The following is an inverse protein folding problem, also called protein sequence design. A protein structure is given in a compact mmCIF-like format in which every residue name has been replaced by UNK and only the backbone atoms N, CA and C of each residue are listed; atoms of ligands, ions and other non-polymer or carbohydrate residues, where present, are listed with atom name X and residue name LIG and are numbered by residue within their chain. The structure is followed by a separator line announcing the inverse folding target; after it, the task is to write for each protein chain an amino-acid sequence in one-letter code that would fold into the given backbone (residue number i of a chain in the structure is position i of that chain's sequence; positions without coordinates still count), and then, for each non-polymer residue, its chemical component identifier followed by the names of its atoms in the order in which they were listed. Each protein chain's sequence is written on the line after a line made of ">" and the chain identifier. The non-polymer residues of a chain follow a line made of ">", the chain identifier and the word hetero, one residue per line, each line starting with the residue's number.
data_IF_186602345891
#
_entry.id   IF_186602345891
#
_cell.length_a   1.000
_cell.length_b   1.000
_cell.length_c   1.000
_cell.angle_alpha   90.00
_cell.angle_beta   90.00
_cell.angle_gamma   90.00
#
_symmetry.space_group_name_H-M   'P 1'
#
loop_
_entity.id
_entity.type
_entity.pdbx_description
1 polymer ?
#
# COMPACT_ATOMS: atom_id res chain seq x y z
N UNK A 1 -5.01 -2.30 17.21
CA UNK A 1 -4.22 -2.65 15.91
C UNK A 1 -4.47 -1.46 15.25
N UNK A 2 -3.09 -0.99 14.62
CA UNK A 2 -3.26 0.49 13.69
C UNK A 2 -3.76 0.21 12.59
N UNK A 3 -4.07 0.83 11.78
CA UNK A 3 -4.47 0.64 10.53
C UNK A 3 -3.49 0.17 9.55
N UNK A 4 -2.29 0.97 9.92
CA UNK A 4 -1.07 0.28 9.41
C UNK A 4 -0.84 -1.16 9.34
N UNK A 5 -0.99 -1.73 10.20
CA UNK A 5 -0.77 -2.96 10.46
C UNK A 5 -2.00 -3.90 10.54
N UNK A 6 -3.02 -3.57 10.09
CA UNK A 6 -4.09 -4.26 9.52
C UNK A 6 -3.83 -4.06 7.70
N UNK A 7 -3.21 -3.14 7.17
CA UNK A 7 -2.99 -3.17 5.62
C UNK A 7 -1.60 -4.48 5.62
N UNK A 8 -0.64 -4.35 6.11
CA UNK A 8 0.22 -4.87 6.37
C UNK A 8 0.24 -6.39 6.26
N UNK A 9 -0.97 -6.83 7.56
CA UNK A 9 -1.51 -8.25 7.59
C UNK A 9 -1.99 -8.84 6.27
N UNK A 10 -2.95 -7.53 5.44
CA UNK A 10 -3.33 -8.27 4.28
C UNK A 10 -2.30 -8.32 3.22
N UNK A 11 -1.41 -7.68 3.11
CA UNK A 11 -0.12 -8.02 2.36
C UNK A 11 0.74 -8.84 2.07
N UNK A 12 0.72 -9.25 3.35
CA UNK A 12 1.09 -10.73 4.01
C UNK A 12 0.54 -12.10 3.55
N UNK A 13 -0.84 -11.75 3.91
CA UNK A 13 -2.01 -12.76 3.62
C UNK A 13 -1.76 -12.74 1.34
N UNK A 14 -1.47 -11.91 1.19
CA UNK A 14 -1.52 -11.67 -0.47
C UNK A 14 0.22 -12.47 -0.92
N UNK A 15 0.88 -12.04 -0.59
CA UNK A 15 2.07 -12.50 -0.89
C UNK A 15 2.31 -14.04 -0.83
N UNK A 16 1.31 -14.55 0.58
CA UNK A 16 1.29 -15.70 0.32
C UNK A 16 0.63 -16.92 -0.69
N UNK A 17 -0.93 -16.07 -0.66
CA UNK A 17 -1.71 -16.43 -1.52
C UNK A 17 -1.37 -16.77 -3.30
N UNK A 18 0.02 -15.29 -3.21
CA UNK A 18 0.75 -15.07 -5.09
C UNK A 18 -0.10 -15.01 -6.38
N UNK A 19 -1.47 -14.77 -5.96
CA UNK A 19 -2.82 -15.01 -6.94
C UNK A 19 -2.77 -13.01 -7.54
N UNK A 20 -2.55 -12.61 -9.05
CA UNK A 20 -2.29 -11.28 -9.51
C UNK A 20 -3.47 -10.50 -9.15
N UNK A 21 -5.15 -11.58 -9.77
CA UNK A 21 -6.27 -11.15 -9.35
C UNK A 21 -6.14 -10.07 -8.17
N UNK A 22 -5.82 -10.25 -6.99
CA UNK A 22 -5.90 -9.67 -5.63
C UNK A 22 -5.61 -8.23 -5.46
N UNK A 23 -4.78 -7.68 -6.87
CA UNK A 23 -4.13 -6.36 -7.17
C UNK A 23 -5.42 -5.42 -6.60
N UNK A 24 -6.76 -5.54 -6.67
CA UNK A 24 -7.89 -4.24 -5.80
C UNK A 24 -7.90 -4.48 -4.75
N UNK A 25 -7.38 -5.91 -4.01
CA UNK A 25 -7.38 -5.93 -2.53
C UNK A 25 -6.14 -5.10 -1.62
N UNK A 26 -5.20 -5.51 -2.41
CA UNK A 26 -4.12 -4.23 -1.96
C UNK A 26 -4.53 -2.61 -2.15
N UNK A 27 -4.80 -2.31 -3.30
CA UNK A 27 -5.30 -1.25 -3.65
C UNK A 27 -6.22 -0.61 -2.42
N UNK A 28 -7.67 -1.46 -2.15
CA UNK A 28 -8.62 -1.36 -1.07
C UNK A 28 -7.85 -0.89 0.07
N UNK A 29 -6.58 -1.94 0.72
CA UNK A 29 -5.76 -1.66 2.25
C UNK A 29 -5.24 -0.35 2.12
N UNK A 30 -4.41 -0.05 0.70
CA UNK A 30 -3.71 1.33 0.55
C UNK A 30 -4.50 2.27 0.77
N UNK A 31 -5.76 2.40 0.40
CA UNK A 31 -6.64 3.66 0.56
C UNK A 31 -7.23 3.69 1.89
N UNK A 32 -7.82 2.48 2.46
CA UNK A 32 -8.48 2.02 3.88
C UNK A 32 -7.19 2.98 4.66
N UNK A 33 -5.98 2.39 4.52
CA UNK A 33 -4.67 2.84 5.72
C UNK A 33 -4.79 4.63 5.30
N UNK A 34 -4.53 5.37 4.23
CA UNK A 34 -4.50 6.68 3.58
C UNK A 34 -5.77 7.56 4.13
N UNK A 35 -7.25 6.99 4.23
CA UNK A 35 -8.02 7.65 4.33
C UNK A 35 -8.29 8.61 5.61
N UNK A 36 -7.85 8.08 6.69
CA UNK A 36 -8.12 9.05 7.95
C UNK A 36 -6.84 10.18 7.61
N UNK A 37 -6.12 9.95 7.03
CA UNK A 37 -4.90 11.60 7.64
C UNK A 37 -5.03 12.29 6.84
N UNK A 38 -5.79 13.42 7.12
CA UNK A 38 -6.42 14.59 6.57
C UNK A 38 -5.53 15.49 5.76
N UNK A 39 -5.76 15.88 4.48
CA UNK A 39 -4.79 16.12 3.57
C UNK A 39 -3.79 15.44 2.92
N UNK A 40 -3.21 16.27 1.09
CA UNK A 40 -2.22 15.49 0.70
C UNK A 40 -1.27 15.26 1.37
N UNK A 41 -0.78 16.02 2.61
CA UNK A 41 1.03 15.88 2.91
C UNK A 41 0.93 14.40 3.95
N UNK A 42 -0.33 14.87 4.49
CA UNK A 42 -0.31 13.47 5.55
C UNK A 42 -0.60 11.95 4.89
N UNK A 43 -1.11 12.20 4.14
CA UNK A 43 -1.32 10.98 3.26
C UNK A 43 -0.20 10.88 2.28
N UNK A 44 0.97 11.53 1.87
CA UNK A 44 2.14 10.88 1.24
C UNK A 44 3.07 10.66 1.95
N UNK A 45 3.10 11.71 3.44
CA UNK A 45 4.15 10.70 5.07
C UNK A 45 3.25 9.12 5.21
N UNK A 46 2.16 9.38 5.34
CA UNK A 46 1.52 7.92 5.75
C UNK A 46 1.97 6.68 4.90
N UNK A 47 1.87 7.14 3.46
CA UNK A 47 2.36 6.30 2.17
C UNK A 47 3.55 6.03 2.50
N UNK A 48 4.64 6.92 2.96
CA UNK A 48 6.21 6.90 2.96
C UNK A 48 6.37 5.74 4.43
N UNK A 49 5.93 5.71 5.16
CA UNK A 49 5.54 4.90 6.29
C UNK A 49 5.13 3.53 5.79
N UNK A 50 4.26 3.21 4.93
CA UNK A 50 3.71 2.10 4.27
C UNK A 50 4.84 1.80 3.80
N UNK A 51 5.47 2.77 2.92
CA UNK A 51 6.53 1.85 1.54
C UNK A 51 7.68 1.44 2.52
N UNK A 52 7.89 1.98 3.21
CA UNK A 52 9.04 1.88 4.58
C UNK A 52 8.83 0.24 5.04
N UNK A 53 7.79 0.04 5.61
CA UNK A 53 7.29 -1.24 6.39
C UNK A 53 7.17 -2.42 5.19
N UNK A 54 6.55 -2.10 3.84
CA UNK A 54 6.70 -2.91 3.05
C UNK A 54 7.95 -3.43 2.34
N UNK A 55 8.85 -2.59 2.32
CA UNK A 55 10.18 -3.24 1.91
C UNK A 55 10.77 -4.20 3.17
N UNK A 56 10.14 -4.67 4.34
CA UNK A 56 10.82 -5.60 5.21
C UNK A 56 9.99 -7.11 5.02
N UNK A 57 8.77 -6.32 4.22
CA UNK A 57 7.92 -8.11 3.63
C UNK A 57 9.41 -8.87 2.30
N UNK A 58 8.69 -10.25 2.54
CA UNK A 58 9.58 -10.90 1.61
C UNK A 58 9.44 -11.05 -0.08
N UNK A 59 10.39 -10.31 -0.58
CA UNK A 59 10.44 -10.03 -1.84
C UNK A 59 10.41 -10.84 -2.56
N UNK A 60 10.45 -12.36 -2.31
CA UNK A 60 10.18 -13.48 -3.01
C UNK A 60 8.47 -13.84 -3.71
N UNK A 61 7.95 -13.52 -3.28
CA UNK A 61 6.37 -13.34 -4.03
C UNK A 61 6.62 -13.30 -4.97
N UNK A 62 5.79 -13.79 -6.02
CA UNK A 62 5.49 -12.92 -7.50
C UNK A 62 4.23 -12.33 -7.54
N UNK A 63 3.91 -11.50 -6.13
CA UNK A 63 3.03 -10.50 -5.95
C UNK A 63 3.46 -9.48 -5.39
N UNK A 64 4.97 -9.29 -4.98
CA UNK A 64 5.15 -8.36 -4.80
C UNK A 64 5.52 -7.00 -5.50
N UNK A 65 5.68 -7.54 -6.68
CA UNK A 65 5.53 -5.96 -8.03
C UNK A 65 4.69 -5.67 -8.13
N UNK A 66 3.76 -6.61 -7.90
CA UNK A 66 1.99 -6.13 -7.90
C UNK A 66 1.76 -4.89 -7.07
N UNK A 67 2.38 -5.17 -6.02
CA UNK A 67 2.25 -4.70 -4.59
C UNK A 67 2.65 -3.21 -4.89
N UNK A 68 3.88 -3.03 -4.63
CA UNK A 68 5.20 -2.37 -5.35
C UNK A 68 4.29 -0.77 -6.56
N UNK A 69 3.84 -1.37 -7.91
CA UNK A 69 3.08 -0.84 -8.41
C UNK A 69 2.07 -0.19 -8.41
N UNK A 70 1.15 -0.97 -7.28
CA UNK A 70 0.15 -0.03 -6.23
C UNK A 70 0.35 1.01 -5.40
N UNK A 71 1.40 0.51 -4.86
CA UNK A 71 1.82 1.74 -4.25
C UNK A 71 2.35 3.08 -5.04
N UNK A 72 2.80 2.73 -5.86
CA UNK A 72 3.62 3.72 -7.11
C UNK A 72 2.11 4.58 -7.37
N UNK A 73 1.15 3.87 -8.24
CA UNK A 73 0.41 5.00 -8.39
C UNK A 73 -0.44 5.50 -7.33
N UNK A 74 -0.29 4.89 -6.02
CA UNK A 74 -1.04 6.13 -4.96
C UNK A 74 0.02 6.97 -4.75
N UNK A 75 1.34 6.37 -4.86
CA UNK A 75 2.60 8.19 -4.94
C UNK A 75 2.32 8.88 -5.83
N UNK A 76 2.20 8.70 -7.14
CA UNK A 76 1.97 9.41 -7.84
C UNK A 76 0.73 10.29 -7.84
N UNK A 77 -0.40 9.61 -7.36
CA UNK A 77 -1.87 10.73 -7.38
C UNK A 77 -1.37 11.64 -6.36
N UNK A 78 -0.90 11.18 -5.37
CA UNK A 78 -0.88 12.18 -4.17
C UNK A 78 0.30 13.07 -4.43
N UNK A 79 1.33 13.12 -5.64
CA UNK A 79 1.77 14.06 -5.86
C UNK A 79 1.42 15.04 -7.10
N UNK A 80 0.82 14.20 -8.04
CA UNK A 80 -0.56 15.68 -8.72
C UNK A 80 -1.11 16.40 -8.12
N UNK A 81 -0.63 17.90 -8.77
CA UNK A 81 -0.87 19.30 -8.02
C UNK A 81 -3.06 18.90 -8.22
N UNK A 82 -3.65 18.62 -7.03
CA UNK A 82 -4.85 19.39 -7.08
C UNK A 82 -5.39 20.17 -7.84
N UNK A 83 -6.09 19.98 -9.02
CA UNK A 83 -6.50 21.48 -9.58
C UNK A 83 -7.61 22.30 -8.85
#
# INVERSE_FOLDING_TARGET
>A
MTHLQEALRIFEDLLVAEQPANAGEADAAIWAYLTPFEGLGSQAEALGQMERAVAELDAGSAFMPILLNTLERHRARLSEPSA
#
